data_IF_222224886475
#
_entry.id   IF_222224886475
#
_cell.length_a   1.000
_cell.length_b   1.000
_cell.length_c   1.000
_cell.angle_alpha   90.00
_cell.angle_beta   90.00
_cell.angle_gamma   90.00
#
_symmetry.space_group_name_H-M   'P 1'
#
loop_
_entity.id
_entity.type
_entity.pdbx_description
1 polymer ?
#
# COMPACT_ATOMS: atom_id res chain seq x y z
N UNK A 1 0.20 -14.89 -25.35
CA UNK A 1 0.27 -15.69 -24.31
C UNK A 1 1.49 -13.98 -23.24
N UNK A 2 0.77 -13.88 -22.07
CA UNK A 2 1.67 -13.25 -21.60
C UNK A 2 2.21 -13.91 -20.45
N UNK A 3 4.45 -13.85 -20.32
CA UNK A 3 4.85 -14.38 -19.20
C UNK A 3 4.24 -13.84 -18.04
N UNK A 4 4.32 -14.85 -17.40
CA UNK A 4 3.92 -14.64 -16.01
C UNK A 4 5.22 -14.35 -15.48
N UNK A 5 5.70 -13.26 -15.03
CA UNK A 5 6.92 -12.93 -13.77
C UNK A 5 6.53 -13.94 -13.32
N UNK A 6 7.38 -14.68 -11.80
CA UNK A 6 7.24 -15.06 -10.86
C UNK A 6 6.87 -14.40 -10.14
N UNK A 7 5.64 -14.21 -9.45
CA UNK A 7 5.54 -13.19 -8.39
C UNK A 7 5.84 -13.79 -7.00
N UNK A 8 6.33 -12.71 -6.56
CA UNK A 8 7.88 -12.73 -5.06
C UNK A 8 6.65 -13.86 -4.16
N UNK A 9 7.42 -14.85 -3.37
CA UNK A 9 7.36 -15.74 -2.72
C UNK A 9 6.22 -14.67 -1.67
N UNK A 10 4.96 -15.21 -1.01
CA UNK A 10 4.49 -14.56 0.12
C UNK A 10 5.05 -14.34 1.46
N UNK A 11 4.56 -12.88 1.88
CA UNK A 11 5.65 -12.62 3.38
C UNK A 11 4.67 -12.56 4.52
N UNK A 12 5.11 -12.82 5.92
CA UNK A 12 4.26 -12.37 6.81
C UNK A 12 4.37 -11.51 7.52
N UNK A 13 5.30 -10.26 6.64
CA UNK A 13 5.30 -8.94 7.37
C UNK A 13 5.83 -8.28 6.27
N UNK A 14 4.72 -7.22 5.47
CA UNK A 14 5.12 -6.38 4.42
C UNK A 14 5.10 -4.99 5.06
N UNK A 15 6.30 -4.13 4.94
CA UNK A 15 6.36 -2.53 5.14
C UNK A 15 6.25 -1.54 3.64
N UNK A 16 5.11 -0.95 3.49
CA UNK A 16 5.35 -0.03 2.72
C UNK A 16 5.82 1.71 3.15
N UNK A 17 6.92 1.84 2.22
CA UNK A 17 7.60 3.17 2.28
C UNK A 17 7.68 3.68 0.83
N UNK A 18 6.68 3.35 -0.25
CA UNK A 18 6.41 3.56 -1.40
C UNK A 18 5.41 4.17 -1.53
N UNK A 19 4.49 5.17 -2.03
CA UNK A 19 3.54 6.27 -1.97
C UNK A 19 3.13 6.43 -3.83
N UNK A 20 1.87 6.11 -3.94
CA UNK A 20 1.20 6.69 -5.47
C UNK A 20 0.07 7.75 -5.19
N UNK A 21 -0.22 8.39 -6.56
CA UNK A 21 -0.88 8.86 -6.68
C UNK A 21 -2.49 8.38 -7.58
N UNK A 22 -2.52 7.38 -7.60
CA UNK A 22 -3.36 6.26 -9.08
C UNK A 22 -3.55 4.85 -7.84
N UNK A 23 -4.53 4.52 -8.39
CA UNK A 23 -5.17 3.28 -7.82
C UNK A 23 -6.27 2.84 -8.77
N UNK A 24 -5.82 1.22 -9.77
CA UNK A 24 -6.42 0.85 -10.71
C UNK A 24 -5.73 -0.31 -11.01
N UNK A 25 -6.33 -0.99 -11.89
CA UNK A 25 -5.99 -2.73 -12.09
C UNK A 25 -4.58 -2.78 -12.30
N UNK A 26 -4.22 -1.88 -13.24
CA UNK A 26 -3.10 -1.69 -13.95
C UNK A 26 -1.38 -1.18 -13.22
N UNK A 27 -2.18 -0.83 -11.58
CA UNK A 27 -0.83 -0.22 -10.62
C UNK A 27 -0.13 -1.04 -10.04
N UNK A 28 0.92 -0.85 -10.15
CA UNK A 28 2.54 -1.74 -9.12
C UNK A 28 1.56 -2.46 -7.57
N UNK A 29 2.02 -3.38 -7.40
CA UNK A 29 0.95 -4.11 -6.24
C UNK A 29 2.68 -4.48 -5.48
N UNK A 30 2.91 -4.20 -3.97
CA UNK A 30 3.93 -5.05 -3.66
C UNK A 30 3.11 -6.27 -2.89
N UNK A 31 4.18 -7.13 -2.38
CA UNK A 31 3.80 -8.36 -1.61
C UNK A 31 3.84 -9.37 -3.02
N UNK A 32 3.28 -10.29 -2.40
CA UNK A 32 1.89 -10.47 -1.88
C UNK A 32 2.36 -10.91 0.25
N UNK A 33 1.22 -10.19 1.08
CA UNK A 33 1.47 -10.38 2.35
C UNK A 33 0.68 -11.82 2.34
N UNK A 34 0.53 -12.63 2.95
CA UNK A 34 0.18 -14.10 3.42
C UNK A 34 -1.01 -13.53 4.34
N UNK A 35 -2.14 -14.95 3.78
CA UNK A 35 -3.27 -14.16 5.25
C UNK A 35 -3.19 -14.02 6.32
N UNK A 36 -3.46 -13.46 7.05
CA UNK A 36 -3.33 -13.51 8.51
C UNK A 36 -1.82 -12.48 8.89
N UNK A 37 -1.53 -12.60 7.64
CA UNK A 37 -0.31 -12.07 7.98
C UNK A 37 -0.20 -9.90 8.40
N UNK A 38 0.96 -8.98 8.32
CA UNK A 38 0.94 -8.09 8.69
C UNK A 38 1.29 -6.85 7.89
N UNK A 39 0.67 -5.99 7.81
CA UNK A 39 1.31 -4.67 7.03
C UNK A 39 1.54 -3.47 7.62
N UNK A 40 2.67 -2.86 7.47
CA UNK A 40 2.67 -1.72 8.35
C UNK A 40 3.69 -0.37 7.10
N UNK A 41 3.23 0.59 7.70
CA UNK A 41 3.31 1.66 6.46
C UNK A 41 2.83 2.97 7.43
N UNK A 42 3.84 4.26 6.93
CA UNK A 42 3.59 5.22 7.06
C UNK A 42 2.65 6.20 6.55
N UNK A 43 1.69 6.76 6.77
CA UNK A 43 1.35 7.68 6.10
C UNK A 43 2.28 8.94 6.13
N UNK A 44 1.70 9.50 4.86
CA UNK A 44 1.97 11.31 4.82
C UNK A 44 1.64 12.28 6.11
N UNK A 45 2.47 13.45 5.82
CA UNK A 45 1.23 14.25 6.64
C UNK A 45 0.23 14.94 6.26
N UNK A 46 -0.80 14.65 6.19
CA UNK A 46 -1.81 15.36 5.76
C UNK A 46 -2.10 14.97 4.18
N UNK A 47 -3.78 15.14 3.76
CA UNK A 47 -4.38 14.33 2.36
C UNK A 47 -4.17 15.98 1.68
N UNK A 48 -2.86 16.54 1.62
CA UNK A 48 -2.42 17.64 0.19
C UNK A 48 -2.06 17.82 -0.90
N UNK A 49 -1.42 16.18 -1.16
CA UNK A 49 -1.17 15.62 -1.80
C UNK A 49 0.57 17.03 -2.42
N UNK A 50 1.17 17.23 -3.40
CA UNK A 50 2.69 16.89 -4.27
C UNK A 50 3.42 17.57 -3.50
N UNK A 51 3.30 18.35 -1.79
CA UNK A 51 4.30 20.11 -1.66
C UNK A 51 5.33 19.39 -1.30
N UNK A 52 5.62 18.18 -0.99
CA UNK A 52 7.30 17.92 -1.39
C UNK A 52 7.87 16.40 -2.16
N UNK A 53 6.50 15.80 -2.72
CA UNK A 53 6.93 14.61 -3.99
C UNK A 53 6.51 15.36 -5.18
N UNK A 54 7.02 15.80 -6.22
CA UNK A 54 6.59 16.56 -7.59
C UNK A 54 6.57 15.52 -7.96
N UNK A 55 6.85 14.09 -8.24
CA UNK A 55 6.00 12.65 -9.17
C UNK A 55 5.25 12.28 -9.23
N UNK A 56 4.36 12.92 -7.90
CA UNK A 56 3.10 12.49 -7.84
C UNK A 56 2.29 13.73 -7.68
N UNK A 57 1.48 13.91 -8.70
CA UNK A 57 0.65 15.28 -9.31
C UNK A 57 -1.06 15.07 -8.72
N UNK A 58 -1.36 14.32 -7.96
CA UNK A 58 -2.91 14.64 -7.10
C UNK A 58 -2.38 15.07 -6.23
N UNK A 59 -3.54 15.38 -5.47
CA UNK A 59 -4.07 16.35 -4.27
C UNK A 59 -4.30 15.10 -3.33
N UNK A 60 -4.36 13.56 -3.39
CA UNK A 60 -4.16 12.25 -2.97
C UNK A 60 -2.69 11.66 -3.18
N UNK A 61 -2.27 11.73 -1.72
CA UNK A 61 -1.26 10.87 -1.71
C UNK A 61 -1.93 9.06 -0.73
N UNK A 62 -1.43 8.12 -1.45
CA UNK A 62 -1.60 7.03 -0.79
C UNK A 62 -0.46 5.89 -0.93
N UNK A 63 0.24 5.01 -0.14
CA UNK A 63 0.90 4.17 -0.16
C UNK A 63 0.13 3.44 -1.06
N UNK A 64 1.64 2.59 -1.70
CA UNK A 64 1.01 1.57 -2.79
C UNK A 64 0.48 0.57 -2.69
N UNK A 65 -0.54 0.16 -3.54
CA UNK A 65 -1.54 -1.41 -3.12
C UNK A 65 -0.61 -2.45 -2.80
N UNK A 66 -1.08 -3.06 -1.39
CA UNK A 66 -0.65 -4.49 -1.29
C UNK A 66 -1.47 -5.71 -1.96
N UNK A 67 -0.88 -6.48 -2.49
CA UNK A 67 -1.37 -7.92 -3.05
C UNK A 67 -1.67 -8.58 -1.48
N UNK A 68 -2.52 -9.60 -1.73
CA UNK A 68 -2.79 -10.55 -0.85
C UNK A 68 -2.81 -12.19 -1.26
N UNK A 69 -2.16 -12.70 -0.60
CA UNK A 69 -1.92 -14.06 -1.28
C UNK A 69 -3.21 -14.66 -1.43
N UNK A 70 -3.53 -15.41 -2.69
CA UNK A 70 -4.46 -15.83 -2.63
C UNK A 70 -6.28 -15.39 -2.87
N UNK A 71 -6.12 -14.15 -3.05
CA UNK A 71 -6.64 -13.08 -3.29
C UNK A 71 -7.42 -12.97 -4.50
N UNK A 72 -9.19 -12.97 -5.32
CA UNK A 72 -9.37 -13.09 -6.25
C UNK A 72 -10.50 -12.12 -6.64
N UNK A 73 -11.12 -11.92 -7.54
CA UNK A 73 -11.72 -10.63 -8.18
C UNK A 73 -13.02 -11.13 -7.33
N UNK A 74 -13.59 -10.73 -6.45
CA UNK A 74 -14.91 -11.37 -6.52
C UNK A 74 -14.74 -11.31 -4.72
N UNK A 75 -13.94 -11.65 -4.32
CA UNK A 75 -13.00 -11.61 -2.87
C UNK A 75 -13.60 -10.99 -1.93
N UNK A 76 -13.45 -10.68 -0.68
CA UNK A 76 -13.58 -9.63 0.17
C UNK A 76 -12.08 -9.99 1.58
N UNK A 77 -11.46 -8.41 1.42
CA UNK A 77 -10.41 -8.29 1.93
C UNK A 77 -10.49 -7.64 3.28
N UNK A 78 -10.52 -8.77 4.53
CA UNK A 78 -10.72 -8.38 6.11
C UNK A 78 -9.50 -7.57 6.24
N UNK A 79 -9.41 -6.22 7.12
CA UNK A 79 -8.29 -5.22 7.95
C UNK A 79 -8.83 -5.66 9.04
N UNK A 80 -7.76 -5.93 9.84
CA UNK A 80 -7.82 -5.28 11.18
C UNK A 80 -7.00 -4.16 11.81
N UNK A 81 -6.94 -2.99 12.27
CA UNK A 81 -6.46 -2.21 12.70
C UNK A 81 -5.94 -2.51 14.12
N UNK A 82 -4.49 -2.99 14.15
CA UNK A 82 -3.81 -3.51 15.37
C UNK A 82 -3.31 -2.40 16.15
N UNK A 83 -2.58 -0.90 15.15
CA UNK A 83 -1.66 0.29 16.30
C UNK A 83 -2.50 0.95 14.67
N UNK A 84 -2.81 2.27 15.51
CA UNK A 84 -2.42 3.60 14.57
C UNK A 84 -1.40 4.95 15.48
N UNK A 85 -0.48 5.00 15.51
CA UNK A 85 -0.03 5.97 16.23
C UNK A 85 0.74 7.39 15.46
N UNK A 86 0.38 8.54 16.11
CA UNK A 86 1.12 10.00 15.46
C UNK A 86 2.15 9.90 15.64
N UNK A 87 3.10 9.99 14.81
CA UNK A 87 5.04 10.31 14.76
C UNK A 87 5.18 11.39 14.91
N UNK A 88 4.39 12.58 14.68
CA UNK A 88 4.40 13.61 14.20
C UNK A 88 3.68 14.53 14.99
N UNK A 89 3.78 15.84 15.73
CA UNK A 89 2.75 16.71 16.04
C UNK A 89 3.33 18.29 15.53
N UNK A 90 3.97 18.14 14.71
CA UNK A 90 4.60 19.11 13.68
C UNK A 90 3.48 20.39 12.98
N UNK A 91 2.62 19.62 12.81
CA UNK A 91 1.66 20.41 12.17
C UNK A 91 0.17 20.60 12.61
N UNK A 92 -0.13 20.61 14.24
CA UNK A 92 -1.40 20.11 14.89
C UNK A 92 -0.85 21.14 15.84
#
# INVERSE_FOLDING_TARGET
MAVREASPAAVDHLVVDRYTDLVGPSNEMLGPVKDGGRIEYLTVPGCWGPMITPSLRSGHEVTLPVAVEGAEVGDAVALHVERLEQLSRATT
#
